data_IF_337624268441
#
_entry.id   IF_337624268441
#
_cell.length_a   1.000
_cell.length_b   1.000
_cell.length_c   1.000
_cell.angle_alpha   90.00
_cell.angle_beta   90.00
_cell.angle_gamma   90.00
#
_symmetry.space_group_name_H-M   'P 1'
#
loop_
_entity.id
_entity.type
_entity.pdbx_description
1 polymer ?
#
# COMPACT_ATOMS: atom_id res chain seq x y z
N UNK A 1 -13.82 -9.35 -25.39
CA UNK A 1 -12.71 -8.31 -25.28
C UNK A 1 -11.85 -8.61 -24.46
N UNK A 2 -10.03 -8.89 -24.09
CA UNK A 2 -9.38 -9.84 -23.33
C UNK A 2 -9.62 -8.55 -22.34
N UNK A 3 -10.04 -7.55 -22.32
CA UNK A 3 -9.72 -6.79 -21.03
C UNK A 3 -11.12 -5.35 -21.26
N UNK A 4 -11.28 -5.18 -19.76
CA UNK A 4 -12.35 -4.49 -19.47
C UNK A 4 -11.94 -3.12 -19.07
N UNK A 5 -11.50 -1.99 -20.11
CA UNK A 5 -11.20 -0.76 -19.79
C UNK A 5 -11.60 0.06 -18.81
N UNK A 6 -13.64 0.04 -19.02
CA UNK A 6 -14.14 0.53 -17.60
C UNK A 6 -13.71 -0.02 -16.31
N UNK A 7 -13.65 -1.40 -16.17
CA UNK A 7 -12.96 -1.79 -14.85
C UNK A 7 -11.92 -1.13 -14.86
N UNK A 8 -10.91 -0.99 -15.12
CA UNK A 8 -9.45 -0.57 -15.01
C UNK A 8 -9.68 0.62 -14.51
N UNK A 9 -10.24 1.77 -15.50
CA UNK A 9 -10.30 2.81 -15.20
C UNK A 9 -10.63 3.70 -14.36
N UNK A 10 -11.81 2.46 -13.11
CA UNK A 10 -12.13 2.80 -11.78
C UNK A 10 -11.31 2.23 -11.11
N UNK A 11 -10.78 1.08 -11.30
CA UNK A 11 -9.37 0.43 -10.26
C UNK A 11 -8.57 1.71 -9.84
N UNK A 12 -7.58 1.91 -10.97
CA UNK A 12 -6.80 3.20 -11.07
C UNK A 12 -6.80 3.94 -9.80
N UNK A 13 -7.72 4.93 -10.15
CA UNK A 13 -7.67 5.88 -8.80
C UNK A 13 -8.12 5.37 -7.74
N UNK A 14 -9.01 4.25 -7.46
CA UNK A 14 -9.35 4.00 -5.90
C UNK A 14 -8.40 3.37 -5.55
N UNK A 15 -7.34 2.28 -6.39
CA UNK A 15 -6.05 2.14 -5.67
C UNK A 15 -4.85 2.70 -5.47
N UNK A 16 -5.10 3.84 -6.12
CA UNK A 16 -3.85 5.34 -6.01
C UNK A 16 -4.21 5.92 -4.75
N UNK A 17 -5.63 6.06 -4.36
CA UNK A 17 -5.93 6.65 -2.80
C UNK A 17 -5.51 5.78 -1.61
N UNK A 18 -5.87 4.29 -2.30
CA UNK A 18 -5.49 3.53 -0.96
C UNK A 18 -3.81 3.25 -0.70
N UNK A 19 -2.75 3.56 -2.17
CA UNK A 19 -1.09 2.93 -1.75
C UNK A 19 -1.18 4.35 -1.26
N UNK A 20 -1.47 5.56 -2.23
CA UNK A 20 -0.79 6.60 -1.17
C UNK A 20 -1.22 7.65 0.47
N UNK A 21 -2.07 6.09 0.72
CA UNK A 21 -2.97 6.35 1.72
C UNK A 21 -1.30 6.12 2.75
N UNK A 22 -0.76 6.96 4.21
CA UNK A 22 0.42 6.57 5.27
C UNK A 22 -0.02 4.77 5.19
N UNK A 23 1.11 3.99 5.53
CA UNK A 23 0.76 2.68 6.05
C UNK A 23 2.10 2.42 6.08
N UNK A 24 2.78 0.78 6.48
CA UNK A 24 4.09 0.46 6.67
C UNK A 24 5.00 0.96 5.70
N UNK A 25 4.71 0.55 4.04
CA UNK A 25 5.56 0.72 3.61
C UNK A 25 6.18 1.89 2.63
N UNK A 26 4.59 3.24 2.61
CA UNK A 26 4.92 4.42 2.70
C UNK A 26 5.43 5.32 3.88
N UNK A 27 5.27 4.70 5.38
CA UNK A 27 6.71 5.24 6.37
C UNK A 27 7.55 5.14 5.98
N UNK A 28 7.49 3.59 5.58
CA UNK A 28 9.21 3.20 5.81
C UNK A 28 9.93 4.06 4.15
N UNK A 29 9.30 4.24 3.05
CA UNK A 29 9.72 4.93 2.19
C UNK A 29 10.41 6.94 2.38
N UNK A 30 9.17 7.30 3.26
CA UNK A 30 9.47 8.26 3.76
C UNK A 30 10.34 8.66 5.01
N UNK A 31 10.79 7.76 5.76
CA UNK A 31 12.08 7.56 6.55
C UNK A 31 13.52 7.28 5.74
N UNK A 32 13.02 6.16 5.03
CA UNK A 32 14.36 5.98 4.43
C UNK A 32 14.28 7.30 3.47
N UNK A 33 13.69 7.95 3.04
CA UNK A 33 14.03 9.31 1.82
C UNK A 33 14.95 10.67 2.86
N UNK A 34 14.32 10.72 4.28
CA UNK A 34 15.01 11.33 4.64
C UNK A 34 16.25 11.31 5.67
N UNK A 35 16.57 9.79 5.68
CA UNK A 35 17.83 9.68 6.57
C UNK A 35 19.07 8.94 5.51
N UNK A 36 18.10 8.22 4.39
CA UNK A 36 19.35 7.66 3.47
C UNK A 36 19.52 8.67 2.01
N UNK A 37 18.36 9.05 1.85
CA UNK A 37 18.16 9.94 0.47
C UNK A 37 17.21 8.98 -0.39
N UNK A 38 16.81 9.44 -1.64
CA UNK A 38 15.74 7.94 -2.94
C UNK A 38 16.80 7.32 -2.90
N UNK A 39 18.11 7.50 -3.43
CA UNK A 39 18.69 6.88 -4.14
C UNK A 39 18.49 4.89 -3.36
N UNK A 40 19.38 5.63 -2.40
CA UNK A 40 19.53 4.29 -1.55
C UNK A 40 17.59 3.19 -1.03
N UNK A 41 16.93 4.15 -0.98
CA UNK A 41 15.69 3.98 -0.60
C UNK A 41 14.90 3.28 -1.83
N UNK A 42 15.66 3.82 -3.14
CA UNK A 42 15.18 2.87 -4.04
C UNK A 42 15.59 1.45 -4.55
N UNK A 43 16.78 0.98 -3.34
CA UNK A 43 17.03 -0.14 -3.22
C UNK A 43 16.06 -1.42 -1.98
N UNK A 44 15.61 -0.15 -1.39
CA UNK A 44 14.89 -0.66 -0.38
C UNK A 44 13.03 -1.00 -1.44
N UNK A 45 12.91 -0.30 -2.35
CA UNK A 45 11.47 -0.79 -3.33
C UNK A 45 11.39 -1.65 -3.88
N UNK A 46 12.74 -1.90 -4.47
CA UNK A 46 12.74 -3.24 -5.30
C UNK A 46 12.29 -4.41 -4.42
N UNK A 47 12.71 -4.30 -2.99
CA UNK A 47 12.08 -5.81 -2.15
C UNK A 47 10.81 -5.18 -2.02
N UNK A 48 10.34 -4.23 -2.09
CA UNK A 48 9.18 -3.75 -1.65
C UNK A 48 8.02 -4.39 -2.62
N UNK A 49 8.26 -3.87 -3.22
CA UNK A 49 7.66 -4.55 -5.21
C UNK A 49 7.83 -6.10 -5.29
N UNK A 50 8.41 -6.35 -4.68
CA UNK A 50 8.65 -8.06 -4.98
C UNK A 50 7.78 -8.97 -3.73
N UNK A 51 7.83 -8.17 -3.16
CA UNK A 51 6.41 -8.91 -1.91
C UNK A 51 5.58 -8.17 -1.93
N UNK A 52 5.09 -6.66 -2.58
CA UNK A 52 3.71 -6.61 -3.48
C UNK A 52 3.45 -7.76 -3.95
N UNK A 53 4.11 -7.92 -5.29
CA UNK A 53 4.06 -8.67 -7.02
C UNK A 53 3.71 -10.19 -5.92
N UNK A 54 4.16 -10.54 -4.85
CA UNK A 54 3.46 -12.07 -4.32
C UNK A 54 2.39 -11.67 -3.09
N UNK A 55 2.54 -10.40 -2.53
CA UNK A 55 1.05 -10.16 -2.00
C UNK A 55 -0.04 -10.29 -3.00
N UNK A 56 0.28 -9.10 -3.77
CA UNK A 56 -0.91 -8.97 -4.94
C UNK A 56 -1.66 -10.20 -5.84
N UNK A 57 -0.20 -10.95 -6.10
CA UNK A 57 -0.56 -11.85 -7.14
C UNK A 57 -1.31 -13.32 -6.09
N UNK A 58 -0.97 -13.10 -5.33
CA UNK A 58 -1.50 -14.24 -4.93
C UNK A 58 -3.34 -14.11 -4.40
N UNK A 59 -3.21 -13.07 -4.15
CA UNK A 59 -4.86 -12.41 -3.48
C UNK A 59 -5.39 -12.08 -5.02
N UNK A 60 -5.02 -11.98 -5.90
CA UNK A 60 -5.65 -11.70 -7.27
C UNK A 60 -5.91 -12.99 -7.54
N UNK A 61 -4.66 -14.33 -7.76
CA UNK A 61 -5.21 -15.49 -8.31
C UNK A 61 -6.08 -16.61 -7.59
N UNK A 62 -6.03 -16.09 -5.77
CA UNK A 62 -6.98 -16.80 -4.92
C UNK A 62 -8.68 -15.94 -4.73
N UNK A 63 -8.98 -15.13 -5.11
CA UNK A 63 -9.89 -14.16 -4.82
C UNK A 63 -11.29 -15.21 -5.74
N UNK A 64 -10.98 -15.43 -7.21
CA UNK A 64 -11.76 -16.09 -8.06
C UNK A 64 -12.34 -17.45 -6.95
N UNK A 65 -11.28 -18.49 -6.82
CA UNK A 65 -11.17 -19.65 -6.06
C UNK A 65 -12.05 -19.26 -4.43
N UNK A 66 -11.92 -18.38 -3.85
CA UNK A 66 -12.41 -17.69 -2.66
C UNK A 66 -13.83 -17.55 -2.92
N UNK A 67 -14.54 -16.80 -3.77
CA UNK A 67 -15.85 -16.16 -3.75
C UNK A 67 -16.81 -17.40 -4.65
N UNK A 68 -15.76 -18.54 -5.40
CA UNK A 68 -16.42 -19.48 -6.05
C UNK A 68 -16.63 -20.37 -5.01
N UNK A 69 -15.61 -20.73 -3.90
CA UNK A 69 -15.48 -22.12 -3.24
C UNK A 69 -16.38 -21.69 -1.69
N UNK A 70 -16.17 -20.40 -1.28
CA UNK A 70 -16.23 -20.12 0.12
C UNK A 70 -16.75 -18.43 -0.22
N UNK A 71 -17.85 -18.69 -0.25
CA UNK A 71 -18.55 -16.92 -0.44
C UNK A 71 -18.83 -16.31 1.03
N UNK A 72 -19.26 -17.18 1.82
CA UNK A 72 -19.41 -16.61 3.50
C UNK A 72 -17.85 -16.08 3.93
N UNK A 73 -16.42 -16.93 3.66
CA UNK A 73 -15.28 -16.53 3.71
C UNK A 73 -14.54 -15.43 3.13
N UNK A 74 -14.74 -14.98 2.22
CA UNK A 74 -14.89 -13.43 1.09
C UNK A 74 -15.92 -12.71 1.77
N UNK A 75 -17.16 -12.76 2.31
CA UNK A 75 -17.85 -11.87 2.98
C UNK A 75 -16.98 -11.36 4.32
N UNK A 76 -16.44 -12.57 5.07
CA UNK A 76 -15.79 -12.31 6.10
C UNK A 76 -14.29 -11.14 5.76
N UNK A 77 -13.56 -11.81 4.87
CA UNK A 77 -12.32 -11.28 3.99
C UNK A 77 -13.02 -9.74 3.73
N UNK A 78 -14.10 -9.38 3.16
CA UNK A 78 -14.09 -8.06 2.64
C UNK A 78 -14.45 -7.04 4.43
N UNK A 79 -15.73 -7.60 5.51
CA UNK A 79 -16.08 -6.57 6.41
C UNK A 79 -14.83 -6.52 7.13
N UNK A 80 -13.96 -7.77 7.33
CA UNK A 80 -12.67 -7.69 8.13
C UNK A 80 -12.12 -7.02 7.75
N UNK A 81 -11.59 -6.25 6.15
CA UNK A 81 -10.94 -5.74 5.77
C UNK A 81 -11.65 -4.31 6.35
N UNK A 82 -12.81 -4.23 5.46
CA UNK A 82 -12.78 -2.90 6.40
C UNK A 82 -12.99 -2.32 7.10
N UNK A 83 -13.42 -2.97 8.04
CA UNK A 83 -13.11 -2.63 9.50
C UNK A 83 -11.53 -2.41 10.10
N UNK A 84 -10.65 -3.28 9.16
CA UNK A 84 -8.88 -3.03 9.80
C UNK A 84 -8.67 -1.86 8.91
N UNK A 85 -9.16 -1.45 7.55
CA UNK A 85 -8.92 -0.34 7.22
C UNK A 85 -9.75 1.42 7.90
N UNK A 86 -10.86 0.85 8.59
CA UNK A 86 -10.98 1.62 9.34
C UNK A 86 -10.30 2.06 10.99
N UNK A 87 -10.10 0.62 11.27
CA UNK A 87 -9.15 0.39 12.35
C UNK A 87 -7.85 1.57 12.24
N UNK A 88 -7.36 1.13 11.49
CA UNK A 88 -5.82 2.05 10.73
C UNK A 88 -6.19 3.17 10.92
N UNK A 89 -6.56 3.55 10.23
CA UNK A 89 -7.87 5.29 9.74
C UNK A 89 -7.84 5.89 11.25
N UNK A 90 -8.68 5.39 11.90
CA UNK A 90 -8.84 5.92 13.36
C UNK A 90 -6.88 6.20 14.02
N UNK A 91 -6.44 4.83 14.10
CA UNK A 91 -4.79 4.93 14.75
C UNK A 91 -4.44 6.20 14.17
N UNK A 92 -4.67 6.88 12.71
CA UNK A 92 -3.62 7.60 12.16
C UNK A 92 -4.28 8.73 12.73
N UNK A 93 -5.36 9.17 12.26
CA UNK A 93 -6.28 10.39 13.09
C UNK A 93 -5.75 10.69 14.70
N UNK A 94 -5.36 9.63 15.22
CA UNK A 94 -5.06 10.10 16.98
C UNK A 94 -4.15 9.80 16.94
N UNK A 95 -2.87 9.81 16.03
CA UNK A 95 -1.32 9.25 16.84
C UNK A 95 -1.02 10.77 16.26
N UNK A 96 -0.38 10.95 17.83
CA UNK A 96 0.05 12.01 17.67
C UNK A 96 2.01 12.27 17.21
N UNK A 97 1.64 12.16 16.31
CA UNK A 97 2.62 12.62 14.87
C UNK A 97 4.36 11.94 15.21
N UNK A 98 4.07 10.84 16.02
CA UNK A 98 5.00 9.90 16.24
C UNK A 98 4.85 8.82 14.87
N UNK A 99 5.01 9.78 14.19
CA UNK A 99 6.33 9.02 13.06
C UNK A 99 7.72 8.96 14.41
N UNK A 100 8.14 7.55 14.82
CA UNK A 100 9.01 7.21 15.66
C UNK A 100 10.51 7.67 14.19
N UNK A 101 10.83 8.64 13.88
CA UNK A 101 11.93 8.95 13.48
C UNK A 101 12.91 9.12 14.61
N UNK A 102 13.43 7.74 14.75
CA UNK A 102 14.94 7.78 15.48
C UNK A 102 15.96 8.32 14.75
N UNK A 103 16.30 9.83 14.95
CA UNK A 103 17.14 10.46 13.81
C UNK A 103 18.08 10.83 14.17
N UNK A 104 18.53 10.01 15.08
CA UNK A 104 20.08 9.82 15.84
C UNK A 104 20.95 8.96 15.33
N UNK A 105 21.07 9.53 14.11
CA UNK A 105 21.97 8.39 12.95
C UNK A 105 22.42 9.28 12.30
N UNK A 106 23.55 9.88 11.99
CA UNK A 106 24.66 10.24 11.58
C UNK A 106 25.79 8.83 11.55
N UNK A 107 25.35 8.07 10.57
CA UNK A 107 26.48 6.91 10.22
C UNK A 107 26.28 6.80 8.85
N UNK A 108 27.08 7.59 8.07
CA UNK A 108 27.42 6.97 6.58
C UNK A 108 27.46 5.29 6.54
N UNK A 109 26.07 4.76 6.37
CA UNK A 109 26.20 3.43 6.01
C UNK A 109 26.81 3.24 4.44
N UNK A 110 27.92 1.95 4.33
CA UNK A 110 27.89 1.20 2.72
C UNK A 110 26.47 0.49 2.91
N UNK A 111 25.04 0.74 2.67
CA UNK A 111 23.85 0.34 3.20
C UNK A 111 24.02 -1.12 2.15
N UNK A 112 24.44 -2.17 2.51
CA UNK A 112 24.35 -3.40 1.30
C UNK A 112 22.93 -3.32 1.11
N UNK A 113 22.51 -3.35 -0.66
CA UNK A 113 21.76 -3.70 -1.29
C UNK A 113 20.48 -4.62 -0.69
N UNK A 114 20.95 -6.09 -0.28
CA UNK A 114 20.28 -6.75 0.01
C UNK A 114 19.26 -6.28 1.27
N UNK A 115 20.46 -5.91 2.09
CA UNK A 115 19.62 -5.20 3.37
C UNK A 115 18.61 -4.84 3.22
N UNK A 116 18.37 -3.30 2.59
CA UNK A 116 17.42 -3.00 2.32
C UNK A 116 16.46 -3.64 1.55
N UNK A 117 16.35 -3.86 0.61
CA UNK A 117 15.61 -5.38 -0.49
C UNK A 117 14.79 -6.08 0.77
N UNK A 118 15.58 -6.64 1.72
CA UNK A 118 15.14 -7.21 2.31
C UNK A 118 14.11 -6.67 3.32
N UNK A 119 14.49 -5.74 3.87
CA UNK A 119 13.52 -4.69 4.20
C UNK A 119 12.20 -4.17 4.01
N UNK A 120 12.69 -4.03 2.82
CA UNK A 120 11.12 -3.37 1.58
C UNK A 120 10.56 -4.49 1.59
N UNK A 121 10.82 -5.81 1.21
CA UNK A 121 10.23 -7.20 0.95
C UNK A 121 8.88 -7.28 2.48
N UNK A 122 10.03 -7.98 3.70
CA UNK A 122 9.42 -8.06 4.90
C UNK A 122 8.55 -7.17 5.03
N UNK A 123 8.46 -6.00 5.03
CA UNK A 123 7.51 -4.63 4.79
C UNK A 123 6.39 -4.92 4.31
N UNK A 124 6.57 -5.42 3.05
CA UNK A 124 5.42 -5.44 2.14
C UNK A 124 4.16 -6.97 2.49
N UNK A 125 5.19 -7.69 2.79
CA UNK A 125 4.43 -9.07 3.06
C UNK A 125 3.93 -9.77 4.20
N UNK A 126 4.32 -8.76 5.42
CA UNK A 126 3.69 -8.44 6.74
C UNK A 126 2.85 -7.27 6.70
N UNK A 127 2.30 -6.98 6.08
CA UNK A 127 1.63 -5.38 5.60
C UNK A 127 0.28 -5.68 5.63
N UNK A 128 -0.20 -6.25 6.81
CA UNK A 128 -1.54 -6.43 6.58
C UNK A 128 -2.31 -5.49 5.57
N UNK A 129 -2.72 -4.13 5.51
CA UNK A 129 -3.59 -3.29 5.38
C UNK A 129 -2.84 -4.10 3.31
N UNK A 130 -2.34 -4.37 2.75
CA UNK A 130 -2.17 -5.06 1.26
C UNK A 130 -2.80 -6.25 1.24
N UNK A 131 -2.81 -7.58 2.18
CA UNK A 131 -3.84 -8.43 2.42
C UNK A 131 -5.03 -8.34 2.54
N UNK A 132 -5.51 -7.64 3.27
CA UNK A 132 -6.88 -6.69 3.53
C UNK A 132 -7.35 -6.18 1.68
N UNK A 133 -6.51 -5.40 1.38
CA UNK A 133 -6.78 -4.80 0.33
C UNK A 133 -7.32 -5.47 -0.69
N UNK A 134 -5.95 -6.00 -1.32
CA UNK A 134 -6.40 -6.88 -2.37
C UNK A 134 -6.79 -8.12 -2.41
N UNK A 135 -7.19 -9.00 -1.23
CA UNK A 135 -8.33 -9.71 -0.74
C UNK A 135 -9.76 -9.41 -1.17
N UNK A 136 -10.02 -8.13 -0.90
CA UNK A 136 -11.41 -7.80 -0.78
C UNK A 136 -11.63 -6.82 -1.46
N UNK A 137 -10.78 -6.25 -2.35
CA UNK A 137 -10.87 -5.05 -3.52
C UNK A 137 -10.74 -5.67 -4.90
N UNK A 138 -10.03 -6.45 -5.12
CA UNK A 138 -9.57 -6.89 -6.62
C UNK A 138 -10.51 -7.78 -7.15
N UNK A 139 -11.59 -8.80 -6.78
CA UNK A 139 -12.49 -9.31 -7.11
C UNK A 139 -13.47 -8.24 -7.61
N UNK A 140 -14.27 -7.02 -7.32
CA UNK A 140 -15.06 -6.50 -7.97
C UNK A 140 -14.36 -5.67 -9.63
N UNK A 141 -13.15 -6.29 -9.89
CA UNK A 141 -12.39 -5.20 -10.56
C UNK A 141 -12.22 -6.53 -11.99
N UNK A 142 -12.59 -7.65 -11.69
CA UNK A 142 -12.38 -8.84 -12.40
C UNK A 142 -13.55 -9.46 -13.20
N UNK A 143 -13.47 -9.02 -14.11
CA UNK A 143 -14.85 -10.30 -15.20
C UNK A 143 -14.58 -11.42 -15.23
N UNK A 144 -15.58 -12.26 -14.21
CA UNK A 144 -14.78 -14.19 -14.43
C UNK A 144 -15.63 -14.26 -15.60
N UNK A 145 -16.08 -13.98 -16.34
CA UNK A 145 -16.73 -14.30 -18.08
C UNK A 145 -15.83 -14.29 -19.03
N UNK A 146 -14.62 -13.82 -18.59
CA UNK A 146 -13.80 -13.58 -19.46
C UNK A 146 -12.37 -14.30 -19.15
N UNK A 147 -11.50 -13.88 -20.15
CA UNK A 147 -9.89 -15.04 -19.90
C UNK A 147 -9.37 -13.82 -18.13
N UNK A 148 -9.00 -14.44 -17.21
CA UNK A 148 -8.34 -14.43 -16.17
C UNK A 148 -7.35 -13.90 -16.33
N UNK A 149 -6.52 -14.45 -16.87
CA UNK A 149 -4.69 -13.94 -16.59
C UNK A 149 -4.71 -13.11 -17.28
N UNK A 150 -4.86 -12.52 -17.93
CA UNK A 150 -4.72 -11.09 -18.76
C UNK A 150 -5.16 -10.08 -18.25
N UNK A 151 -6.07 -10.46 -17.67
CA UNK A 151 -7.03 -9.12 -16.52
C UNK A 151 -6.18 -9.55 -15.13
N UNK A 152 -5.86 -10.48 -14.31
CA UNK A 152 -4.70 -10.40 -13.43
C UNK A 152 -3.61 -10.12 -13.77
N UNK A 153 -3.02 -10.38 -14.93
CA UNK A 153 -1.94 -9.25 -14.71
C UNK A 153 -1.71 -8.29 -15.18
N UNK A 154 -2.92 -7.48 -15.75
CA UNK A 154 -2.64 -6.11 -15.85
C UNK A 154 -3.44 -5.31 -14.73
N UNK A 155 -4.31 -6.19 -13.90
CA UNK A 155 -4.08 -5.31 -12.44
C UNK A 155 -3.11 -5.86 -11.46
N UNK A 156 -2.55 -6.35 -11.75
CA UNK A 156 -0.99 -6.81 -10.90
C UNK A 156 0.24 -5.83 -11.34
N UNK A 157 0.16 -5.49 -12.67
CA UNK A 157 1.04 -4.48 -13.29
C UNK A 157 0.43 -3.01 -12.89
N UNK A 158 -0.82 -2.59 -12.64
CA UNK A 158 -1.04 -1.73 -12.40
C UNK A 158 -0.50 -1.39 -10.99
N UNK A 159 -1.34 -2.48 -10.25
CA UNK A 159 -0.53 -2.31 -8.64
C UNK A 159 0.75 -2.00 -8.42
N UNK A 160 2.06 -2.62 -8.98
CA UNK A 160 3.12 -2.34 -8.81
C UNK A 160 3.50 -0.95 -9.30
N UNK A 161 3.00 -0.54 -10.35
CA UNK A 161 3.38 0.96 -10.77
C UNK A 161 2.33 1.74 -9.95
N UNK A 162 1.25 1.58 -9.62
CA UNK A 162 1.31 2.65 -8.67
C UNK A 162 1.49 2.94 -7.10
N UNK A 163 2.15 1.33 -6.92
CA UNK A 163 2.64 1.56 -5.54
C UNK A 163 4.49 2.05 -5.74
N UNK A 164 4.90 1.75 -6.51
CA UNK A 164 6.34 2.68 -7.11
C UNK A 164 6.23 3.71 -6.91
N UNK A 165 5.00 4.61 -8.03
CA UNK A 165 5.26 5.85 -7.59
C UNK A 165 4.64 6.27 -6.45
N UNK A 166 3.88 5.80 -5.58
CA UNK A 166 3.32 6.23 -4.47
C UNK A 166 4.81 6.18 -3.18
N UNK A 167 5.35 5.09 -3.49
CA UNK A 167 7.03 5.32 -2.82
C UNK A 167 7.86 6.33 -2.85
N UNK A 168 7.77 6.55 -4.59
CA UNK A 168 8.31 7.57 -5.18
C UNK A 168 8.49 9.11 -4.71
N UNK A 169 7.01 9.23 -4.26
CA UNK A 169 6.46 10.37 -3.67
C UNK A 169 6.41 10.59 -2.34
N UNK A 170 6.27 9.22 -1.56
CA UNK A 170 7.02 9.39 -0.34
C UNK A 170 8.82 9.52 0.09
N UNK A 171 9.21 8.78 -0.69
CA UNK A 171 10.96 8.65 -0.77
C UNK A 171 11.69 10.37 -0.92
N UNK A 172 10.95 11.11 -2.28
CA UNK A 172 10.83 12.10 -2.39
C UNK A 172 10.81 13.62 -1.59
N UNK A 173 9.39 13.31 -1.17
CA UNK A 173 8.95 14.19 -0.23
C UNK A 173 9.63 14.13 1.42
N UNK A 174 9.64 12.99 1.43
CA UNK A 174 10.49 12.56 2.56
C UNK A 174 12.09 13.28 2.91
N UNK A 175 12.96 13.22 1.37
CA UNK A 175 13.69 14.05 1.13
C UNK A 175 14.22 15.30 1.38
N UNK A 176 13.03 15.87 0.51
CA UNK A 176 12.66 17.51 0.36
C UNK A 176 11.91 17.89 2.00
N UNK A 177 11.51 17.19 2.62
CA UNK A 177 10.58 17.62 4.01
C UNK A 177 11.56 17.41 5.40
N UNK A 178 12.86 16.88 4.76
CA UNK A 178 14.00 16.15 5.72
C UNK A 178 14.14 17.98 6.49
N UNK A 179 14.13 18.70 6.02
CA UNK A 179 14.02 20.55 6.11
C UNK A 179 12.73 21.07 7.55
N UNK A 180 11.61 20.62 6.32
CA UNK A 180 10.53 21.14 7.21
C UNK A 180 9.47 20.04 7.85
N UNK A 181 10.07 19.07 8.06
CA UNK A 181 9.38 18.35 9.08
C UNK A 181 10.06 18.12 10.11
N UNK A 182 10.95 19.08 10.50
CA UNK A 182 11.01 19.55 12.00
C UNK A 182 10.04 20.05 12.87
N UNK A 183 8.75 20.19 11.73
CA UNK A 183 7.52 21.30 12.97
C UNK A 183 6.67 20.05 13.29
N UNK A 184 6.26 19.78 13.90
CA UNK A 184 5.54 18.62 14.65
C UNK A 184 3.78 18.90 13.85
N UNK A 185 3.45 19.72 13.93
CA UNK A 185 2.14 19.98 13.42
C UNK A 185 2.02 19.41 11.92
N UNK A 186 2.71 19.61 10.53
CA UNK A 186 2.61 19.03 9.35
C UNK A 186 2.26 17.60 9.41
N UNK A 187 2.91 16.74 10.34
CA UNK A 187 3.05 15.60 10.49
C UNK A 187 1.48 15.07 10.76
N UNK A 188 1.14 15.87 11.57
CA UNK A 188 -0.41 15.69 12.23
C UNK A 188 -1.54 15.55 11.32
N UNK A 189 -1.37 16.55 10.67
CA UNK A 189 -2.13 16.75 9.75
C UNK A 189 -2.34 15.97 8.36
N UNK A 190 -0.91 15.26 7.58
CA UNK A 190 -1.11 14.23 6.87
C UNK A 190 -1.62 13.22 7.40
N UNK A 191 -1.33 12.88 8.94
CA UNK A 191 -1.87 11.80 8.81
C UNK A 191 -3.48 11.29 9.68
N UNK A 192 -3.89 12.86 9.82
CA UNK A 192 -5.53 13.47 9.99
C UNK A 192 -6.43 13.04 8.76
N UNK A 193 -5.71 13.26 7.62
CA UNK A 193 -6.26 13.42 6.32
C UNK A 193 -6.16 12.15 5.66
N UNK A 194 -5.04 11.32 5.75
CA UNK A 194 -4.66 10.18 5.26
C UNK A 194 -5.78 8.88 6.34
N UNK A 195 -5.82 9.22 7.93
CA UNK A 195 -7.04 8.41 8.27
C UNK A 195 -8.25 8.69 8.03
N UNK A 196 -8.48 9.72 7.67
CA UNK A 196 -9.91 9.93 7.19
C UNK A 196 -10.32 9.42 5.54
N UNK A 197 -9.01 9.49 4.39
CA UNK A 197 -9.24 8.43 3.73
C UNK A 197 -9.51 7.30 3.37
N UNK A 198 -8.52 6.51 4.63
CA UNK A 198 -8.87 5.28 5.03
C UNK A 198 -10.03 4.36 5.81
N UNK A 199 -10.79 5.65 6.70
CA UNK A 199 -11.90 5.24 6.82
C UNK A 199 -13.30 5.53 5.61
N UNK A 200 -13.14 6.15 5.02
CA UNK A 200 -13.83 6.56 3.70
C UNK A 200 -13.64 5.19 2.42
N UNK A 201 -12.61 4.40 2.40
CA UNK A 201 -12.22 3.41 1.48
C UNK A 201 -13.11 2.05 2.86
N UNK A 202 -12.58 2.06 3.77
CA UNK A 202 -13.15 0.79 4.25
C UNK A 202 -14.68 1.25 4.67
N UNK A 203 -15.24 2.20 4.62
CA UNK A 203 -16.91 2.24 4.39
C UNK A 203 -17.07 1.55 3.18
N UNK A 204 -16.66 1.83 2.30
CA UNK A 204 -16.87 1.90 0.95
C UNK A 204 -16.92 0.59 0.82
N UNK A 205 -15.76 -0.27 1.30
CA UNK A 205 -15.74 -1.88 1.39
C UNK A 205 -16.51 -2.39 1.73
N UNK A 206 -17.36 -1.87 2.64
CA UNK A 206 -18.20 -2.63 3.43
C UNK A 206 -19.71 -2.39 2.83
N UNK A 207 -20.04 -1.67 2.60
CA UNK A 207 -21.17 -1.43 1.41
C UNK A 207 -21.25 -1.60 -0.05
N UNK A 208 -20.02 -1.95 -0.42
CA UNK A 208 -20.14 -2.53 -1.96
C UNK A 208 -19.80 -3.99 -2.09
#
# INVERSE_FOLDING_TARGET
MLLDFTLLYFFIPVFFVISITPGLCMTLALTMGITIGVKNTMKMMVGELIGVLIVAGTAVAGSGAIISSFPTAFLLFKYGGGLYLMYVGYQMINSRGALALNLDGTHSFDIKFIKLSAQGFITAVANPKGWAFFIAMTPPFINYEAALLPQMSALVVIILVIEFVSLMIYATGGQALGVILRKKNNIRLINRIAGILMIGVGIWLAIS
#
